data_IF_779237134299
#
_entry.id   IF_779237134299
#
_cell.length_a   1.000
_cell.length_b   1.000
_cell.length_c   1.000
_cell.angle_alpha   90.00
_cell.angle_beta   90.00
_cell.angle_gamma   90.00
#
_symmetry.space_group_name_H-M   'P 1'
#
loop_
_entity.id
_entity.type
_entity.pdbx_description
1 polymer ?
#
# COMPACT_ATOMS: atom_id res chain seq x y z
N UNK A 1 -8.15 16.34 -11.23
CA UNK A 1 -7.61 15.55 -10.93
C UNK A 1 -7.02 15.03 -9.62
N UNK A 2 -8.07 14.11 -9.33
CA UNK A 2 -7.78 13.54 -7.76
C UNK A 2 -6.22 13.27 -7.84
N UNK A 3 -5.18 13.33 -6.72
CA UNK A 3 -4.02 13.14 -6.48
C UNK A 3 -4.67 12.33 -4.81
N UNK A 4 -4.31 11.00 -4.95
CA UNK A 4 -4.57 10.11 -4.17
C UNK A 4 -3.42 9.95 -3.41
N UNK A 5 -2.56 11.02 -2.41
CA UNK A 5 -1.39 10.98 -1.41
C UNK A 5 -2.10 9.99 -0.70
N UNK A 6 -0.75 8.76 -0.31
CA UNK A 6 -0.70 8.10 1.29
C UNK A 6 0.39 8.39 2.15
N UNK A 7 -0.02 8.84 3.17
CA UNK A 7 1.10 9.37 3.79
C UNK A 7 0.64 8.63 5.12
N UNK A 8 2.06 8.04 6.15
CA UNK A 8 2.06 7.94 7.38
C UNK A 8 3.02 8.81 8.12
N UNK A 9 2.48 9.46 9.34
CA UNK A 9 3.08 9.65 10.49
C UNK A 9 3.40 9.09 11.74
N UNK A 10 4.46 8.65 12.05
CA UNK A 10 4.84 7.91 12.97
C UNK A 10 6.41 7.85 13.35
N UNK A 11 6.46 7.79 14.53
CA UNK A 11 7.66 8.03 15.38
C UNK A 11 8.25 6.85 15.83
N UNK A 12 9.73 6.19 15.63
CA UNK A 12 9.99 4.98 16.17
C UNK A 12 11.74 5.47 16.38
N UNK A 13 11.89 4.27 17.41
CA UNK A 13 13.61 4.68 17.77
C UNK A 13 14.17 3.16 16.96
N UNK A 14 15.34 3.61 16.48
CA UNK A 14 16.03 2.91 15.84
C UNK A 14 17.59 3.54 15.55
N UNK A 15 18.87 2.25 15.87
CA UNK A 15 19.98 2.18 15.80
C UNK A 15 20.48 2.40 14.63
N UNK A 16 21.93 3.27 13.82
CA UNK A 16 22.11 3.60 12.85
C UNK A 16 22.72 2.36 12.14
N UNK A 17 22.11 2.08 10.86
CA UNK A 17 21.82 0.86 9.88
C UNK A 17 20.91 -0.37 10.00
N UNK A 18 19.99 0.21 11.59
CA UNK A 18 19.20 -1.12 11.65
C UNK A 18 17.32 -0.70 10.50
N UNK A 19 17.10 -2.30 10.11
CA UNK A 19 16.42 -1.52 8.94
C UNK A 19 14.74 -2.20 9.83
N UNK A 20 14.39 -1.25 9.87
CA UNK A 20 12.87 -1.44 10.53
C UNK A 20 11.74 -1.65 10.00
N UNK A 21 10.69 -2.55 10.07
CA UNK A 21 9.40 -2.92 9.35
C UNK A 21 8.05 -1.90 9.53
N UNK A 22 7.92 -0.99 9.26
CA UNK A 22 7.06 -0.62 9.04
C UNK A 22 5.13 -1.00 8.66
N UNK A 23 4.51 -2.23 9.03
CA UNK A 23 3.82 -3.01 8.81
C UNK A 23 2.85 -2.08 9.30
N UNK A 24 2.06 -0.93 8.16
CA UNK A 24 1.38 0.10 8.37
C UNK A 24 0.17 0.04 7.10
N UNK A 25 -0.10 -0.26 5.87
CA UNK A 25 -0.74 -0.26 5.58
C UNK A 25 -1.82 -1.48 4.54
N UNK A 26 -2.96 -1.71 5.16
CA UNK A 26 -3.61 -3.07 4.86
C UNK A 26 -4.71 -1.75 4.08
N UNK A 27 -4.96 -2.11 2.50
CA UNK A 27 -6.20 -1.66 2.36
C UNK A 27 -7.39 -2.26 1.85
N UNK A 28 -8.26 -2.81 2.21
CA UNK A 28 -9.33 -3.48 1.98
C UNK A 28 -10.21 -2.80 1.09
N UNK A 29 -10.80 -2.98 -0.49
CA UNK A 29 -11.88 -2.24 -0.83
C UNK A 29 -12.59 -3.59 -1.41
N UNK A 30 -14.04 -3.29 -1.03
CA UNK A 30 -15.16 -3.96 -1.55
C UNK A 30 -15.78 -3.22 -2.03
N UNK A 31 -16.16 -3.18 -3.90
CA UNK A 31 -16.99 -2.41 -4.57
C UNK A 31 -18.30 -3.26 -5.00
N UNK A 32 -19.42 -3.18 -4.40
CA UNK A 32 -20.21 -3.80 -4.79
C UNK A 32 -20.95 -2.75 -5.87
N UNK A 33 -21.78 -3.34 -6.81
CA UNK A 33 -22.72 -3.37 -8.21
C UNK A 33 -23.58 -3.76 -8.35
N UNK A 34 -24.92 -3.58 -8.00
CA UNK A 34 -25.93 -4.03 -8.46
C UNK A 34 -26.75 -3.38 -9.69
N UNK A 35 -26.89 -4.20 -10.85
CA UNK A 35 -27.28 -3.66 -12.09
C UNK A 35 -28.70 -4.41 -12.08
N UNK A 36 -29.89 -3.92 -12.13
CA UNK A 36 -31.69 -4.59 -12.23
C UNK A 36 -32.33 -4.06 -13.02
N UNK A 37 -33.12 -4.75 -14.22
CA UNK A 37 -34.50 -3.81 -14.58
C UNK A 37 -35.40 -3.60 -13.26
N UNK A 38 -36.05 -2.33 -13.24
CA UNK A 38 -36.80 -1.61 -12.64
C UNK A 38 -38.19 -3.04 -12.56
N UNK A 39 -39.01 -2.89 -11.58
CA UNK A 39 -40.14 -3.56 -11.67
C UNK A 39 -39.77 -5.06 -11.34
N UNK A 40 -38.97 -5.75 -12.08
CA UNK A 40 -38.80 -7.27 -12.36
C UNK A 40 -37.63 -7.75 -11.25
N UNK A 41 -36.73 -7.01 -11.11
CA UNK A 41 -35.37 -7.06 -10.29
C UNK A 41 -36.05 -7.13 -9.10
N UNK A 42 -37.73 -6.63 -8.67
CA UNK A 42 -37.81 -6.57 -7.28
C UNK A 42 -38.63 -8.03 -6.81
N UNK A 43 -38.60 -8.87 -7.50
CA UNK A 43 -39.29 -9.58 -7.67
C UNK A 43 -38.36 -11.09 -6.56
N UNK A 44 -38.77 -12.03 -5.84
CA UNK A 44 -37.42 -12.96 -5.39
C UNK A 44 -37.50 -13.98 -5.94
N UNK A 45 -38.84 -14.45 -6.44
CA UNK A 45 -38.72 -15.33 -7.84
C UNK A 45 -37.96 -15.31 -9.33
N UNK A 46 -37.98 -14.31 -9.74
CA UNK A 46 -37.41 -14.02 -10.95
C UNK A 46 -35.86 -13.15 -10.92
N UNK A 47 -35.58 -12.40 -9.09
CA UNK A 47 -34.89 -11.55 -9.50
C UNK A 47 -33.28 -12.43 -10.18
N UNK A 48 -32.97 -13.23 -9.69
CA UNK A 48 -31.53 -13.71 -10.48
C UNK A 48 -31.76 -13.29 -12.22
N UNK A 49 -32.92 -13.43 -13.03
CA UNK A 49 -32.72 -13.50 -14.52
C UNK A 49 -32.53 -12.16 -14.86
N UNK A 50 -33.22 -11.10 -13.67
CA UNK A 50 -33.61 -9.90 -14.39
C UNK A 50 -32.50 -8.33 -13.31
N UNK A 51 -31.57 -9.23 -12.68
CA UNK A 51 -30.73 -8.52 -11.61
C UNK A 51 -29.02 -8.81 -11.90
N UNK A 52 -28.27 -8.23 -12.25
CA UNK A 52 -27.14 -8.63 -12.44
C UNK A 52 -26.20 -7.69 -11.40
N UNK A 53 -25.65 -8.95 -10.26
CA UNK A 53 -24.68 -8.67 -8.95
C UNK A 53 -23.12 -8.49 -9.07
N UNK A 54 -22.46 -7.63 -9.06
CA UNK A 54 -21.19 -7.54 -9.34
C UNK A 54 -20.31 -7.50 -7.86
N UNK A 55 -19.38 -7.99 -7.78
CA UNK A 55 -18.61 -7.77 -6.48
C UNK A 55 -17.41 -7.99 -6.80
N UNK A 56 -16.70 -6.62 -6.58
CA UNK A 56 -15.40 -6.79 -6.87
C UNK A 56 -14.28 -6.68 -5.24
N UNK A 57 -13.42 -7.67 -4.93
CA UNK A 57 -12.39 -7.65 -3.80
C UNK A 57 -11.24 -6.86 -4.33
N UNK A 58 -10.73 -5.94 -3.90
CA UNK A 58 -9.55 -5.32 -4.29
C UNK A 58 -8.58 -5.39 -2.81
N UNK A 59 -7.96 -6.38 -2.80
CA UNK A 59 -7.22 -6.28 -1.30
C UNK A 59 -5.49 -5.51 -1.64
N UNK A 60 -4.83 -4.87 -1.11
CA UNK A 60 -3.60 -4.32 -1.52
C UNK A 60 -3.16 -4.21 -0.17
N UNK A 61 -1.44 -4.60 -0.11
CA UNK A 61 -0.93 -4.90 1.05
C UNK A 61 0.28 -3.88 0.84
N UNK A 62 0.60 -2.79 1.60
CA UNK A 62 2.16 -2.39 1.26
C UNK A 62 2.79 -2.84 2.68
N UNK A 63 4.43 -3.20 2.62
CA UNK A 63 5.22 -3.13 3.36
C UNK A 63 6.44 -1.47 3.45
N UNK A 64 6.63 -1.28 4.53
CA UNK A 64 7.75 0.00 4.14
C UNK A 64 8.82 -0.37 5.11
N UNK A 65 10.07 -0.37 4.55
CA UNK A 65 11.55 -0.41 5.02
C UNK A 65 12.01 0.60 5.90
N UNK A 66 12.50 0.84 6.68
CA UNK A 66 13.15 2.20 6.99
C UNK A 66 14.62 1.69 7.39
N UNK A 67 16.00 1.92 7.08
CA UNK A 67 16.89 1.92 7.46
C UNK A 67 17.91 3.10 7.94
N UNK A 68 17.65 3.89 8.75
CA UNK A 68 18.48 5.17 8.91
C UNK A 68 19.90 4.92 9.10
N UNK A 69 20.50 6.13 8.62
CA UNK A 69 21.92 6.30 8.54
C UNK A 69 22.18 7.14 9.27
N UNK A 70 23.47 7.65 10.51
CA UNK A 70 23.76 8.62 11.07
C UNK A 70 25.33 9.10 10.15
N UNK A 71 25.52 10.17 10.03
CA UNK A 71 26.29 11.12 9.28
C UNK A 71 27.28 11.52 10.43
N UNK A 72 29.09 11.06 9.94
CA UNK A 72 30.03 11.74 11.29
C UNK A 72 30.20 12.93 10.51
N UNK A 73 30.79 13.95 10.89
CA UNK A 73 31.59 15.24 10.53
C UNK A 73 32.46 14.76 10.10
N UNK A 74 32.40 15.23 8.37
CA UNK A 74 33.36 15.07 7.48
C UNK A 74 33.17 13.79 6.91
N UNK A 75 32.46 12.80 7.10
CA UNK A 75 31.98 12.01 5.60
C UNK A 75 31.27 12.93 5.02
N UNK A 76 31.58 12.77 3.49
CA UNK A 76 30.90 13.13 2.78
C UNK A 76 29.62 11.90 2.01
N UNK A 77 28.87 12.50 1.69
CA UNK A 77 27.58 11.77 1.34
C UNK A 77 27.94 10.91 0.12
N UNK A 78 28.98 11.45 -0.68
CA UNK A 78 29.25 10.81 -2.16
C UNK A 78 30.42 9.71 -1.80
N UNK A 79 30.94 9.27 -0.46
CA UNK A 79 31.60 8.36 -0.27
C UNK A 79 30.95 7.15 0.67
N UNK A 80 29.41 7.28 0.95
CA UNK A 80 28.90 6.40 1.59
C UNK A 80 28.01 5.74 0.21
N UNK A 81 27.72 6.58 -0.36
CA UNK A 81 27.08 6.14 -2.16
C UNK A 81 28.13 4.82 -2.42
N UNK A 82 29.53 5.23 -2.55
CA UNK A 82 30.38 4.53 -3.47
C UNK A 82 30.08 3.11 -2.37
N UNK A 83 30.29 3.60 -0.83
CA UNK A 83 30.34 2.04 0.07
C UNK A 83 29.22 0.96 -0.47
N UNK A 84 27.86 1.95 -0.29
CA UNK A 84 26.28 1.30 -0.40
C UNK A 84 26.35 0.55 -2.22
N UNK A 85 27.10 1.57 -2.83
CA UNK A 85 26.87 0.80 -4.48
C UNK A 85 27.70 -0.71 -4.41
N UNK A 86 29.06 -0.31 -3.71
CA UNK A 86 30.04 -1.50 -4.14
C UNK A 86 29.94 -3.00 -3.29
N UNK A 87 28.88 -2.55 -2.26
CA UNK A 87 28.34 -3.65 -1.77
C UNK A 87 27.11 -4.38 -2.34
N UNK A 88 26.48 -3.90 -3.53
CA UNK A 88 25.73 -5.16 -3.82
C UNK A 88 26.43 -5.94 -5.08
N UNK A 89 27.82 -5.99 -5.50
CA UNK A 89 27.88 -6.93 -6.00
C UNK A 89 28.90 -8.17 -5.73
N UNK A 90 28.33 -8.35 -4.17
CA UNK A 90 28.65 -9.84 -3.74
C UNK A 90 27.67 -10.45 -2.83
#
# INVERSE_FOLDING_TARGET
MLFLKQEINTQVFAKDGETIVLGGVFHDTITKSEDKVPLLGDIPVIKRLFSKESERHQKRELVIFVTPHILKAGETLEALKQKSAGKKLQ
#
